data_IF_684364141597
#
_entry.id   IF_684364141597
#
_cell.length_a   1.000
_cell.length_b   1.000
_cell.length_c   1.000
_cell.angle_alpha   90.00
_cell.angle_beta   90.00
_cell.angle_gamma   90.00
#
_symmetry.space_group_name_H-M   'P 1'
#
loop_
_entity.id
_entity.type
_entity.pdbx_description
1 polymer ?
#
# COMPACT_ATOMS: atom_id res chain seq x y z
N UNK A 1 90.94 56.27 55.87
CA UNK A 1 91.04 55.23 54.83
C UNK A 1 89.81 55.01 54.39
N UNK A 2 89.52 54.79 52.95
CA UNK A 2 88.02 54.74 52.24
C UNK A 2 87.46 53.58 52.34
N UNK A 3 86.39 52.93 53.15
CA UNK A 3 85.97 51.58 52.86
C UNK A 3 85.09 51.69 51.36
N UNK A 4 84.99 51.26 50.90
CA UNK A 4 83.50 51.12 49.60
C UNK A 4 83.43 49.69 49.29
N UNK A 5 82.01 50.26 49.27
CA UNK A 5 81.11 49.01 49.25
C UNK A 5 81.05 48.44 47.96
N UNK A 6 81.59 46.85 47.45
CA UNK A 6 81.37 46.27 46.11
C UNK A 6 80.80 45.17 46.17
N UNK A 7 79.44 45.34 46.48
CA UNK A 7 78.35 44.90 46.63
C UNK A 7 77.74 45.24 44.89
N UNK A 8 77.75 43.62 44.25
CA UNK A 8 77.09 43.53 42.58
C UNK A 8 76.07 43.90 42.46
N UNK A 9 75.35 45.04 43.18
CA UNK A 9 73.84 45.30 43.14
C UNK A 9 73.32 44.89 41.89
N UNK A 10 74.09 45.24 40.14
CA UNK A 10 73.57 44.98 39.45
C UNK A 10 73.36 43.65 38.62
N UNK A 11 73.89 42.29 39.15
CA UNK A 11 74.08 40.99 39.13
C UNK A 11 72.74 40.50 39.57
N UNK A 12 73.13 40.56 41.37
CA UNK A 12 71.80 40.45 41.95
C UNK A 12 70.62 40.45 41.01
N UNK A 13 70.39 41.84 41.10
CA UNK A 13 69.05 42.35 40.28
C UNK A 13 68.72 41.40 38.95
N UNK A 14 69.84 40.92 38.39
CA UNK A 14 69.59 40.22 36.69
C UNK A 14 68.97 39.11 37.16
N UNK A 15 69.56 38.07 37.94
CA UNK A 15 69.63 37.34 38.63
C UNK A 15 67.60 36.79 38.97
N UNK A 16 67.39 37.64 40.25
CA UNK A 16 66.39 37.57 40.57
C UNK A 16 65.63 37.80 39.76
N UNK A 17 65.61 38.86 38.34
CA UNK A 17 64.36 39.61 37.62
C UNK A 17 64.47 37.84 36.33
N UNK A 18 65.33 37.03 36.08
CA UNK A 18 65.66 35.67 35.33
C UNK A 18 64.74 34.44 36.32
N UNK A 19 65.08 34.76 37.67
CA UNK A 19 64.45 34.07 38.25
C UNK A 19 62.69 33.82 38.43
N UNK A 20 62.48 34.92 38.39
CA UNK A 20 61.20 35.71 38.49
C UNK A 20 60.34 35.28 37.11
N UNK A 21 60.95 35.41 36.10
CA UNK A 21 60.75 35.47 34.63
C UNK A 21 60.46 33.57 34.30
N UNK A 22 61.08 33.07 34.62
CA UNK A 22 61.61 31.73 34.93
C UNK A 22 60.23 30.98 35.75
N UNK A 23 60.14 32.03 37.12
CA UNK A 23 59.19 31.40 38.20
C UNK A 23 57.85 31.54 37.05
N UNK A 24 57.55 32.49 36.39
CA UNK A 24 56.50 33.29 35.75
C UNK A 24 56.05 32.33 34.75
N UNK A 25 56.90 31.78 33.73
CA UNK A 25 56.41 30.84 32.64
C UNK A 25 56.61 29.77 32.71
N UNK A 26 57.27 28.97 34.13
CA UNK A 26 56.45 27.64 34.99
C UNK A 26 55.31 27.49 35.26
N UNK A 27 54.93 28.99 35.97
CA UNK A 27 53.73 29.05 36.84
C UNK A 27 52.26 28.93 35.79
N UNK A 28 53.04 30.04 34.32
CA UNK A 28 52.28 29.87 33.25
C UNK A 28 51.54 28.39 32.67
N UNK A 29 52.73 27.77 32.77
CA UNK A 29 52.98 26.44 31.33
C UNK A 29 51.95 25.42 32.67
N UNK A 30 51.91 25.25 34.31
CA UNK A 30 50.97 24.58 35.35
C UNK A 30 49.83 24.68 34.97
N UNK A 31 49.22 26.43 34.95
CA UNK A 31 47.94 26.89 34.38
C UNK A 31 47.09 25.92 33.48
N UNK A 32 48.16 26.39 32.27
CA UNK A 32 47.63 25.70 30.88
C UNK A 32 47.50 24.57 31.11
N UNK A 33 48.14 23.69 31.54
CA UNK A 33 47.91 22.15 31.97
C UNK A 33 47.04 21.63 33.05
N UNK A 34 46.63 22.82 33.94
CA UNK A 34 45.40 22.23 34.94
C UNK A 34 44.34 22.67 33.91
N UNK A 35 44.05 23.33 33.19
CA UNK A 35 42.75 23.77 32.09
C UNK A 35 42.99 22.71 31.29
N UNK A 36 43.75 22.10 30.51
CA UNK A 36 43.93 21.38 29.76
C UNK A 36 43.61 19.91 30.37
N UNK A 37 43.71 19.50 31.84
CA UNK A 37 43.28 18.05 32.30
C UNK A 37 41.72 18.12 32.89
N UNK A 38 41.84 19.85 33.49
CA UNK A 38 40.26 19.59 33.67
C UNK A 38 39.44 20.04 32.53
N UNK A 39 39.45 20.09 31.19
CA UNK A 39 38.67 20.65 30.04
C UNK A 39 38.65 19.04 29.40
N UNK A 40 40.15 17.72 29.34
CA UNK A 40 39.95 16.48 29.23
C UNK A 40 38.95 15.69 29.72
N UNK A 41 38.95 15.98 30.90
CA UNK A 41 38.07 15.04 32.16
C UNK A 41 36.58 14.99 31.87
N UNK A 42 36.70 16.73 31.72
CA UNK A 42 34.99 17.03 31.32
C UNK A 42 34.39 16.26 30.02
N UNK A 43 35.56 16.54 29.06
CA UNK A 43 34.48 15.94 27.80
C UNK A 43 34.99 14.55 27.38
N UNK A 44 35.46 13.83 28.38
CA UNK A 44 35.62 11.94 28.93
C UNK A 44 34.54 11.37 29.18
N UNK A 45 34.16 12.73 30.31
CA UNK A 45 32.36 12.16 31.04
C UNK A 45 31.37 12.52 30.17
N UNK A 46 31.75 13.72 29.59
CA UNK A 46 30.42 13.67 28.49
C UNK A 46 30.75 12.53 27.19
N UNK A 47 31.49 12.08 26.84
CA UNK A 47 31.58 11.10 25.76
C UNK A 47 31.11 10.06 26.10
N UNK A 48 31.75 9.38 27.81
CA UNK A 48 30.97 7.96 27.74
C UNK A 48 29.55 8.23 28.56
N UNK A 49 28.95 9.29 28.37
CA UNK A 49 27.67 9.53 28.73
C UNK A 49 26.42 9.53 27.18
N UNK A 50 27.00 9.91 26.28
CA UNK A 50 26.71 9.86 25.03
C UNK A 50 26.68 8.37 24.92
N UNK A 51 27.92 7.77 24.77
CA UNK A 51 28.12 6.17 24.28
C UNK A 51 27.24 5.10 25.26
N UNK A 52 26.82 5.36 26.25
CA UNK A 52 26.00 5.07 27.21
C UNK A 52 24.98 4.63 26.70
N UNK A 53 24.06 6.17 26.11
CA UNK A 53 22.79 6.43 26.00
C UNK A 53 22.71 6.08 24.19
N UNK A 54 23.47 6.38 23.75
CA UNK A 54 23.59 5.65 22.18
C UNK A 54 23.53 3.74 22.26
N UNK A 55 24.61 3.60 23.09
CA UNK A 55 24.13 1.66 23.15
C UNK A 55 23.08 1.49 23.83
N UNK A 56 22.03 2.16 25.03
CA UNK A 56 20.74 2.00 24.85
C UNK A 56 19.96 2.16 24.12
N UNK A 57 20.13 3.18 23.47
CA UNK A 57 19.25 3.47 22.13
C UNK A 57 19.58 2.15 20.95
N UNK A 58 20.44 1.93 20.88
CA UNK A 58 20.93 1.03 19.89
C UNK A 58 19.80 -0.56 20.06
N UNK A 59 20.25 -0.67 21.46
CA UNK A 59 19.66 -2.21 22.12
C UNK A 59 18.22 -2.18 22.06
N UNK A 60 17.26 -1.07 22.01
CA UNK A 60 16.12 -0.78 21.57
C UNK A 60 15.77 -0.72 20.59
N UNK A 61 16.71 -0.02 19.87
CA UNK A 61 16.49 -0.15 18.04
C UNK A 61 16.15 -1.15 17.62
N UNK A 62 16.97 -2.13 18.12
CA UNK A 62 17.34 -3.72 17.50
C UNK A 62 16.14 -4.19 18.33
N UNK A 63 15.27 -4.30 19.43
CA UNK A 63 14.10 -4.62 19.62
C UNK A 63 12.85 -4.20 18.75
N UNK A 64 12.92 -3.62 18.33
CA UNK A 64 12.15 -2.50 17.85
C UNK A 64 12.15 -3.03 16.52
N UNK A 65 13.47 -3.34 15.66
CA UNK A 65 13.34 -4.29 14.31
C UNK A 65 12.82 -5.84 14.20
N UNK A 66 12.81 -6.36 15.32
CA UNK A 66 12.34 -7.89 15.39
C UNK A 66 10.70 -7.40 15.14
N UNK A 67 10.02 -6.38 16.32
CA UNK A 67 8.79 -6.56 16.17
C UNK A 67 8.23 -5.86 14.91
N UNK A 68 8.87 -5.42 14.01
CA UNK A 68 8.63 -4.93 12.72
C UNK A 68 8.80 -5.89 11.86
N UNK A 69 9.95 -6.52 11.55
CA UNK A 69 9.90 -7.77 11.05
C UNK A 69 8.72 -8.82 11.19
N UNK A 70 8.08 -9.09 12.56
CA UNK A 70 6.76 -9.74 13.03
C UNK A 70 5.57 -9.18 11.93
N UNK A 71 5.87 -7.97 12.03
CA UNK A 71 4.95 -7.46 11.48
C UNK A 71 4.69 -7.28 10.11
N UNK A 72 5.72 -7.22 9.74
CA UNK A 72 6.01 -7.31 7.68
C UNK A 72 5.80 -8.59 7.99
N UNK A 73 6.03 -9.90 8.46
CA UNK A 73 5.59 -11.10 8.05
C UNK A 73 4.06 -11.45 8.44
N UNK A 74 3.12 -10.93 9.06
CA UNK A 74 2.00 -11.20 9.32
C UNK A 74 1.29 -10.10 7.85
N UNK A 75 1.81 -9.09 7.98
CA UNK A 75 0.94 -8.46 6.74
C UNK A 75 1.18 -9.16 5.29
N UNK A 76 2.47 -9.78 5.01
CA UNK A 76 2.55 -10.56 4.07
C UNK A 76 1.41 -12.03 3.81
N UNK A 77 1.51 -12.64 4.89
CA UNK A 77 0.40 -13.64 5.26
C UNK A 77 -1.28 -12.99 4.80
N UNK A 78 -1.43 -12.02 5.61
CA UNK A 78 -2.59 -11.45 5.70
C UNK A 78 -3.20 -11.07 4.04
N UNK A 79 -1.96 -10.27 3.52
CA UNK A 79 -1.91 -9.99 1.81
C UNK A 79 -2.33 -11.54 1.11
N UNK A 80 -1.73 -12.75 1.28
CA UNK A 80 -2.05 -14.03 0.53
C UNK A 80 -3.19 -14.46 0.72
N UNK A 81 -3.96 -14.42 2.46
CA UNK A 81 -5.29 -14.76 2.63
C UNK A 81 -6.14 -14.16 1.55
N UNK A 82 -6.17 -12.79 1.97
CA UNK A 82 -6.85 -11.62 1.18
C UNK A 82 -6.60 -12.34 -0.52
N UNK A 83 -5.90 -12.33 -0.83
CA UNK A 83 -5.78 -12.94 -2.30
C UNK A 83 -6.67 -14.07 -3.03
N UNK A 84 -6.24 -15.02 -1.44
CA UNK A 84 -7.44 -16.39 -1.79
C UNK A 84 -8.41 -15.91 -1.59
N UNK A 85 -8.93 -15.31 -0.60
CA UNK A 85 -10.25 -15.40 -0.26
C UNK A 85 -11.01 -14.35 -1.32
N UNK A 86 -10.75 -13.40 -2.17
CA UNK A 86 -10.85 -12.71 -3.35
C UNK A 86 -10.86 -13.91 -4.29
N UNK A 87 -10.45 -14.54 -4.60
CA UNK A 87 -10.18 -15.50 -5.68
C UNK A 87 -11.41 -16.56 -5.35
N UNK A 88 -11.61 -16.93 -4.55
CA UNK A 88 -13.10 -17.71 -4.02
C UNK A 88 -14.15 -16.69 -3.56
N UNK A 89 -13.75 -15.72 -3.42
CA UNK A 89 -15.39 -14.83 -3.43
C UNK A 89 -15.87 -14.26 -5.26
N UNK A 90 -14.45 -14.60 -6.12
CA UNK A 90 -15.01 -14.01 -7.48
C UNK A 90 -15.10 -15.64 -8.52
N UNK A 91 -14.71 -16.36 -7.57
CA UNK A 91 -15.36 -18.35 -8.43
C UNK A 91 -16.90 -18.44 -7.75
N UNK A 92 -17.37 -18.01 -6.66
CA UNK A 92 -18.51 -18.30 -5.97
C UNK A 92 -19.61 -17.65 -6.78
N UNK A 93 -19.39 -16.23 -6.40
CA UNK A 93 -20.51 -15.26 -7.35
C UNK A 93 -20.38 -15.75 -8.49
N UNK A 94 -19.26 -16.23 -9.78
CA UNK A 94 -19.21 -16.91 -10.58
C UNK A 94 -19.94 -17.79 -11.23
N UNK A 95 -20.24 -18.54 -9.99
CA UNK A 95 -21.21 -20.34 -10.44
C UNK A 95 -22.82 -20.12 -10.02
N UNK A 96 -22.71 -19.15 -8.93
CA UNK A 96 -24.66 -18.65 -8.86
C UNK A 96 -25.21 -17.43 -9.90
N UNK A 97 -24.29 -16.69 -10.68
CA UNK A 97 -24.73 -16.06 -11.33
C UNK A 97 -25.33 -16.28 -12.75
N UNK A 98 -24.54 -17.27 -13.39
CA UNK A 98 -25.46 -17.75 -14.88
C UNK A 98 -26.77 -18.59 -14.53
N UNK A 99 -26.90 -19.29 -12.86
CA UNK A 99 -28.05 -19.92 -12.72
C UNK A 99 -29.31 -18.93 -12.52
N UNK A 100 -28.72 -17.97 -11.88
CA UNK A 100 -29.90 -16.57 -11.46
C UNK A 100 -30.21 -15.98 -13.01
N UNK A 101 -29.43 -16.01 -13.64
CA UNK A 101 -29.75 -15.38 -15.12
C UNK A 101 -30.83 -16.35 -15.81
N UNK A 102 -30.58 -17.62 -15.25
CA UNK A 102 -31.02 -18.65 -16.40
C UNK A 102 -32.50 -18.60 -15.91
N UNK A 103 -32.60 -18.17 -14.37
CA UNK A 103 -33.93 -18.46 -13.52
C UNK A 103 -34.34 -17.26 -14.10
N UNK A 104 -34.28 -15.98 -14.46
CA UNK A 104 -34.70 -14.81 -14.56
C UNK A 104 -35.57 -14.88 -16.10
N UNK A 105 -34.30 -15.75 -17.29
CA UNK A 105 -34.84 -15.33 -18.51
C UNK A 105 -36.35 -16.39 -18.15
N UNK A 106 -36.00 -17.52 -17.62
CA UNK A 106 -36.96 -18.42 -17.67
C UNK A 106 -38.46 -17.79 -17.56
N UNK A 107 -38.15 -16.96 -16.11
CA UNK A 107 -39.47 -16.48 -15.92
C UNK A 107 -39.95 -15.63 -17.13
N UNK A 108 -38.99 -14.84 -17.17
CA UNK A 108 -39.73 -13.78 -18.36
C UNK A 108 -39.90 -14.04 -19.88
N UNK A 109 -39.81 -15.13 -20.52
CA UNK A 109 -39.93 -15.76 -21.57
C UNK A 109 -41.68 -15.98 -21.33
N UNK A 110 -42.45 -15.63 -22.20
CA UNK A 110 -44.08 -15.96 -22.74
C UNK A 110 -43.69 -17.44 -23.27
N UNK A 111 -44.14 -18.61 -22.63
CA UNK A 111 -44.20 -19.78 -22.51
C UNK A 111 -45.35 -19.84 -24.15
N UNK A 112 -46.06 -19.09 -23.90
CA UNK A 112 -47.41 -19.72 -24.96
C UNK A 112 -47.15 -18.94 -26.77
N UNK A 113 -46.17 -18.08 -26.85
CA UNK A 113 -45.87 -17.49 -28.15
C UNK A 113 -44.72 -17.51 -28.47
N UNK A 114 -43.48 -17.85 -27.68
CA UNK A 114 -42.18 -17.94 -28.03
C UNK A 114 -41.44 -18.91 -27.60
N UNK A 115 -40.58 -19.11 -27.85
CA UNK A 115 -39.44 -20.51 -27.50
C UNK A 115 -37.98 -20.26 -27.58
N UNK A 116 -37.28 -20.56 -27.22
CA UNK A 116 -35.61 -19.93 -27.27
C UNK A 116 -35.35 -21.76 -27.50
N UNK A 117 -34.20 -21.10 -28.54
CA UNK A 117 -33.41 -22.33 -29.23
C UNK A 117 -31.72 -22.47 -28.93
N UNK A 118 -31.52 -21.43 -28.57
CA UNK A 118 -29.98 -21.20 -28.26
C UNK A 118 -30.18 -20.01 -26.87
N UNK A 119 -28.99 -20.47 -25.88
CA UNK A 119 -28.58 -19.15 -25.30
C UNK A 119 -27.11 -19.29 -24.63
N UNK A 120 -26.23 -18.22 -25.23
CA UNK A 120 -25.07 -18.17 -24.55
C UNK A 120 -24.18 -17.12 -23.85
N UNK A 121 -24.05 -17.12 -22.53
CA UNK A 121 -23.81 -16.38 -21.29
C UNK A 121 -22.16 -16.54 -21.45
N UNK A 122 -21.92 -15.18 -21.99
CA UNK A 122 -20.60 -14.76 -21.38
C UNK A 122 -20.34 -13.76 -20.49
N UNK A 123 -18.94 -13.53 -20.24
CA UNK A 123 -18.66 -12.80 -18.85
C UNK A 123 -19.46 -11.90 -18.91
N UNK A 124 -20.16 -10.79 -19.71
CA UNK A 124 -20.78 -9.67 -19.72
C UNK A 124 -22.27 -9.35 -20.29
N UNK A 125 -22.00 -10.54 -21.53
CA UNK A 125 -23.20 -10.54 -22.93
C UNK A 125 -23.67 -11.65 -22.68
N UNK A 126 -25.25 -11.92 -22.63
CA UNK A 126 -25.84 -12.80 -23.16
C UNK A 126 -26.70 -12.31 -24.71
N UNK A 127 -26.00 -13.78 -25.17
CA UNK A 127 -26.74 -14.27 -26.65
C UNK A 127 -27.84 -14.87 -26.69
N UNK A 128 -29.26 -14.74 -27.10
CA UNK A 128 -30.22 -15.48 -26.87
C UNK A 128 -31.10 -15.42 -28.12
N UNK A 129 -31.05 -16.73 -29.03
CA UNK A 129 -31.91 -17.24 -30.02
C UNK A 129 -32.95 -17.91 -29.69
N UNK A 130 -34.23 -17.51 -30.62
CA UNK A 130 -35.26 -18.31 -30.53
C UNK A 130 -36.40 -17.83 -31.43
N UNK A 131 -37.39 -18.51 -31.89
CA UNK A 131 -38.39 -18.43 -32.20
C UNK A 131 -39.54 -17.55 -32.06
N UNK A 132 -40.08 -16.67 -32.54
CA UNK A 132 -42.00 -15.96 -31.73
C UNK A 132 -42.77 -16.14 -32.88
N UNK A 133 -44.26 -15.71 -32.61
CA UNK A 133 -45.26 -16.07 -33.17
C UNK A 133 -45.41 -14.66 -34.38
N UNK A 134 -44.65 -13.59 -33.74
CA UNK A 134 -45.18 -12.68 -34.16
C UNK A 134 -43.86 -11.14 -33.62
N UNK A 135 -43.72 -10.42 -34.34
CA UNK A 135 -42.39 -8.93 -34.35
C UNK A 135 -42.97 -8.50 -32.59
N UNK A 136 -44.28 -8.11 -32.41
CA UNK A 136 -45.07 -7.77 -31.18
C UNK A 136 -44.56 -8.37 -30.18
N UNK A 137 -44.44 -9.95 -30.12
CA UNK A 137 -44.10 -10.58 -28.75
C UNK A 137 -42.80 -10.46 -28.66
N UNK A 138 -41.74 -10.33 -29.70
CA UNK A 138 -40.33 -10.04 -29.78
C UNK A 138 -40.23 -8.26 -28.74
N UNK A 139 -40.67 -7.32 -29.50
CA UNK A 139 -40.62 -5.96 -28.68
C UNK A 139 -41.32 -6.18 -27.11
N UNK A 140 -41.85 -6.83 -26.76
CA UNK A 140 -42.82 -7.10 -25.59
C UNK A 140 -41.99 -7.46 -24.44
N UNK A 141 -41.08 -8.73 -25.38
CA UNK A 141 -40.17 -9.41 -24.23
C UNK A 141 -38.92 -8.55 -24.41
N UNK A 142 -38.21 -7.67 -25.45
CA UNK A 142 -37.04 -6.35 -25.01
C UNK A 142 -37.88 -5.44 -24.14
N UNK A 143 -38.97 -5.16 -23.83
CA UNK A 143 -39.30 -4.19 -22.66
C UNK A 143 -39.39 -4.85 -21.34
N UNK A 144 -39.99 -6.35 -21.72
CA UNK A 144 -39.95 -7.11 -20.06
C UNK A 144 -38.37 -7.36 -19.77
N UNK A 145 -37.32 -7.77 -20.63
CA UNK A 145 -36.22 -7.80 -19.85
C UNK A 145 -35.48 -6.20 -19.81
N UNK A 146 -35.42 -5.46 -20.38
CA UNK A 146 -35.44 -4.05 -20.23
C UNK A 146 -36.21 -3.76 -18.69
N UNK A 147 -37.01 -4.25 -18.25
CA UNK A 147 -37.50 -3.55 -16.93
C UNK A 147 -36.77 -4.44 -15.73
N UNK A 148 -36.10 -6.06 -15.95
CA UNK A 148 -35.76 -5.99 -14.95
C UNK A 148 -34.12 -5.96 -14.31
N UNK A 149 -34.14 -5.71 -13.94
CA UNK A 149 -32.46 -4.96 -12.54
C UNK A 149 -31.72 -5.86 -13.21
N UNK A 150 -31.51 -7.09 -13.82
CA UNK A 150 -30.48 -7.67 -14.12
C UNK A 150 -29.85 -7.76 -15.67
N UNK A 151 -30.85 -6.60 -16.20
CA UNK A 151 -30.34 -6.45 -17.88
C UNK A 151 -30.59 -5.27 -18.10
N UNK A 152 -29.48 -4.32 -18.74
CA UNK A 152 -29.14 -3.06 -19.39
C UNK A 152 -30.72 -2.97 -20.44
N UNK A 153 -29.58 -3.44 -21.67
CA UNK A 153 -29.81 -2.92 -22.82
C UNK A 153 -29.73 -4.29 -23.97
N UNK A 154 -31.34 -4.89 -24.07
CA UNK A 154 -31.73 -5.69 -24.79
C UNK A 154 -31.66 -4.92 -26.73
N UNK A 155 -30.75 -5.65 -27.62
CA UNK A 155 -30.28 -5.03 -28.80
C UNK A 155 -30.56 -6.34 -29.23
N UNK A 156 -31.46 -6.07 -30.30
CA UNK A 156 -31.95 -7.30 -31.99
C UNK A 156 -30.94 -7.12 -32.97
N UNK A 157 -30.32 -8.33 -32.86
CA UNK A 157 -29.23 -8.44 -34.07
C UNK A 157 -29.89 -8.74 -35.29
N UNK A 158 -30.74 -9.95 -35.43
CA UNK A 158 -31.50 -10.68 -36.37
C UNK A 158 -32.58 -11.09 -36.44
N UNK A 159 -33.53 -10.34 -37.63
CA UNK A 159 -34.94 -10.74 -37.66
C UNK A 159 -35.31 -11.40 -38.68
N UNK A 160 -35.48 -12.85 -39.27
CA UNK A 160 -35.57 -13.06 -40.04
C UNK A 160 -37.38 -14.22 -40.23
N UNK A 161 -37.99 -14.47 -41.49
CA UNK A 161 -39.34 -15.32 -41.19
C UNK A 161 -38.70 -17.17 -41.87
N UNK A 162 -38.81 -18.00 -40.87
CA UNK A 162 -39.13 -18.98 -41.30
C UNK A 162 -40.66 -19.63 -41.46
N UNK A 163 -40.94 -20.68 -42.30
CA UNK A 163 -42.41 -21.24 -42.44
C UNK A 163 -41.73 -22.55 -41.47
N UNK A 164 -42.41 -22.80 -40.56
CA UNK A 164 -42.12 -23.94 -39.75
C UNK A 164 -43.85 -24.65 -39.78
N UNK A 165 -43.87 -25.96 -39.87
CA UNK A 165 -45.76 -26.70 -40.43
C UNK A 165 -46.06 -25.90 -40.86
N UNK A 166 -46.60 -25.18 -41.80
CA UNK A 166 -47.22 -24.22 -42.73
C UNK A 166 -47.56 -22.79 -41.86
N UNK A 167 -46.82 -22.87 -40.43
CA UNK A 167 -47.04 -21.45 -39.83
C UNK A 167 -46.17 -20.58 -40.40
N UNK A 168 -46.33 -18.95 -40.64
CA UNK A 168 -45.30 -18.12 -40.51
C UNK A 168 -44.60 -17.81 -39.30
N UNK A 169 -43.38 -18.08 -38.92
CA UNK A 169 -42.68 -17.65 -37.45
C UNK A 169 -41.63 -16.46 -37.89
N UNK A 170 -41.09 -16.33 -36.56
CA UNK A 170 -40.15 -15.45 -36.69
C UNK A 170 -38.75 -15.81 -35.92
N UNK A 171 -37.70 -15.91 -36.56
CA UNK A 171 -36.51 -16.24 -36.04
C UNK A 171 -35.98 -15.09 -35.20
N UNK A 172 -35.15 -14.60 -34.07
CA UNK A 172 -34.86 -13.79 -33.51
C UNK A 172 -33.12 -13.72 -33.06
N UNK A 173 -32.66 -13.04 -32.97
CA UNK A 173 -31.51 -13.18 -32.43
C UNK A 173 -30.86 -12.05 -31.35
N UNK A 174 -30.95 -11.67 -30.42
CA UNK A 174 -30.55 -10.68 -29.59
C UNK A 174 -29.86 -10.48 -28.78
N UNK A 175 -28.68 -9.80 -28.58
CA UNK A 175 -27.71 -9.25 -27.66
C UNK A 175 -27.80 -8.47 -26.67
N UNK A 176 -27.83 -9.10 -25.22
CA UNK A 176 -28.15 -8.35 -24.22
C UNK A 176 -26.82 -8.16 -23.28
N UNK A 177 -26.59 -6.69 -22.98
CA UNK A 177 -25.49 -6.83 -21.85
C UNK A 177 -25.67 -6.73 -20.46
N UNK A 178 -25.53 -7.52 -19.66
CA UNK A 178 -25.76 -7.86 -18.08
C UNK A 178 -25.44 -6.53 -17.77
N UNK A 179 -26.34 -5.99 -16.07
CA UNK A 179 -25.90 -5.41 -15.22
C UNK A 179 -24.70 -6.18 -14.06
N UNK A 180 -23.57 -5.67 -13.72
CA UNK A 180 -23.28 -6.09 -12.96
C UNK A 180 -23.38 -5.47 -11.04
N UNK A 181 -24.00 -6.78 -10.74
CA UNK A 181 -24.10 -6.09 -9.30
C UNK A 181 -23.00 -5.52 -8.83
#
# INVERSE_FOLDING_TARGET
MININLLPIRQIKQRIRARNELLALLSALALILIIMGLTAYGQSHEITKINQRTAVLQAEKNKYRVVVGQINRIKKEQKRLNYKLKTIETLNNNAHLPVRIMDAIARLTPSNRMWLNSMQLNSNTLALQGTALDNATIAQYMERLKASPFFHKPQLQNSSLIRLANKKLKKFSLLITLNKP
#
